data_IF_616038586620
#
_entry.id   IF_616038586620
#
_cell.length_a   1.000
_cell.length_b   1.000
_cell.length_c   1.000
_cell.angle_alpha   90.00
_cell.angle_beta   90.00
_cell.angle_gamma   90.00
#
_symmetry.space_group_name_H-M   'P 1'
#
loop_
_entity.id
_entity.type
_entity.pdbx_description
1 polymer ?
#
# COMPACT_ATOMS: atom_id res chain seq x y z
N UNK A 1 -8.33 -13.33 -26.97
CA UNK A 1 -8.50 -12.15 -26.35
C UNK A 1 -8.56 -11.83 -25.07
N UNK A 2 -8.12 -12.50 -24.15
CA UNK A 2 -7.99 -12.44 -22.63
C UNK A 2 -7.29 -12.10 -21.58
N UNK A 3 -6.12 -11.91 -22.61
CA UNK A 3 -4.85 -11.48 -21.74
C UNK A 3 -4.40 -10.03 -21.69
N UNK A 4 -4.87 -9.51 -22.90
CA UNK A 4 -4.80 -7.73 -22.96
C UNK A 4 -6.01 -6.85 -21.44
N UNK A 5 -6.90 -7.76 -21.10
CA UNK A 5 -7.60 -7.32 -19.93
C UNK A 5 -7.48 -7.21 -18.52
N UNK A 6 -6.36 -8.36 -18.30
CA UNK A 6 -5.49 -8.97 -17.28
C UNK A 6 -4.57 -7.84 -17.40
N UNK A 7 -3.78 -7.68 -18.46
CA UNK A 7 -2.58 -6.28 -18.97
C UNK A 7 -2.93 -5.28 -18.27
N UNK A 8 -4.70 -4.87 -18.75
CA UNK A 8 -4.71 -3.38 -18.33
C UNK A 8 -4.86 -3.38 -17.08
N UNK A 9 -5.96 -4.38 -16.16
CA UNK A 9 -6.22 -4.35 -15.05
C UNK A 9 -4.67 -4.28 -13.74
N UNK A 10 -3.85 -4.79 -14.80
CA UNK A 10 -2.75 -5.15 -13.79
C UNK A 10 -1.46 -3.45 -14.10
N UNK A 11 -2.09 -2.78 -15.29
CA UNK A 11 -1.38 -1.73 -15.63
C UNK A 11 -2.28 -0.77 -14.44
N UNK A 12 -3.86 -0.27 -14.26
CA UNK A 12 -4.32 0.43 -13.54
C UNK A 12 -4.24 0.26 -12.06
N UNK A 13 -3.83 -1.22 -12.00
CA UNK A 13 -3.28 -1.44 -10.40
C UNK A 13 -1.97 -0.69 -10.06
N UNK A 14 -1.14 -0.60 -10.79
CA UNK A 14 0.23 -0.05 -10.87
C UNK A 14 0.43 1.62 -10.38
N UNK A 15 -0.22 2.49 -11.72
CA UNK A 15 -0.98 3.63 -11.71
C UNK A 15 -1.29 3.74 -10.56
N UNK A 16 -2.39 3.14 -9.74
CA UNK A 16 -2.84 3.44 -9.04
C UNK A 16 -2.15 3.56 -7.50
N UNK A 17 -1.72 2.60 -7.66
CA UNK A 17 -0.42 2.16 -6.22
C UNK A 17 0.45 3.61 -6.00
N UNK A 18 1.14 3.95 -7.53
CA UNK A 18 2.02 5.18 -7.30
C UNK A 18 1.08 6.55 -7.19
N UNK A 19 0.27 6.66 -7.80
CA UNK A 19 -0.54 7.91 -7.17
C UNK A 19 -1.08 8.02 -5.95
N UNK A 20 -1.03 6.56 -5.10
CA UNK A 20 -2.11 7.11 -4.09
C UNK A 20 -0.61 7.27 -2.41
N UNK A 21 0.81 6.80 -3.53
CA UNK A 21 1.75 7.30 -2.72
C UNK A 21 2.26 8.78 -2.47
N UNK A 22 1.99 9.24 -3.39
CA UNK A 22 2.15 11.25 -2.89
C UNK A 22 0.93 11.56 -2.67
N UNK A 23 -0.52 11.08 -2.78
CA UNK A 23 -1.62 11.68 -2.04
C UNK A 23 -1.52 11.21 -0.46
N UNK A 24 -1.46 10.09 -0.17
CA UNK A 24 -0.71 10.09 1.34
C UNK A 24 0.00 10.61 1.85
N UNK A 25 1.81 10.87 1.00
CA UNK A 25 2.57 11.47 1.23
C UNK A 25 2.25 12.98 1.86
N UNK A 26 1.69 14.01 1.12
CA UNK A 26 0.79 15.07 1.40
C UNK A 26 -0.26 14.98 2.11
N UNK A 27 -0.86 13.91 2.59
CA UNK A 27 -2.38 13.92 3.73
C UNK A 27 -1.08 13.96 4.81
N UNK A 28 -0.33 12.94 4.73
CA UNK A 28 0.58 12.65 6.17
C UNK A 28 1.72 13.18 6.54
N UNK A 29 2.26 14.16 5.33
CA UNK A 29 3.60 14.50 6.10
C UNK A 29 3.13 15.80 6.69
N UNK A 30 1.91 16.62 6.61
CA UNK A 30 1.96 17.51 8.24
C UNK A 30 1.51 17.21 9.31
N UNK A 31 0.78 16.33 9.63
CA UNK A 31 0.76 15.68 11.18
C UNK A 31 2.17 15.12 11.66
N UNK A 32 2.59 14.18 10.26
CA UNK A 32 3.82 12.99 10.76
C UNK A 32 5.44 14.45 11.03
N UNK A 33 5.24 15.46 10.69
CA UNK A 33 6.07 16.55 11.81
C UNK A 33 5.89 16.81 12.94
N UNK A 34 4.39 16.55 13.20
CA UNK A 34 4.05 16.98 14.77
C UNK A 34 4.22 15.87 15.71
N UNK A 35 3.81 14.73 15.02
CA UNK A 35 3.92 13.32 15.91
C UNK A 35 3.86 11.89 15.37
N UNK A 36 4.97 11.95 15.75
CA UNK A 36 6.05 10.20 14.74
C UNK A 36 4.89 9.26 14.59
N UNK A 37 3.62 9.12 15.34
CA UNK A 37 2.55 8.57 15.38
C UNK A 37 1.75 8.16 14.24
N UNK A 38 1.94 9.33 13.25
CA UNK A 38 1.18 9.70 12.32
C UNK A 38 1.51 9.20 11.16
N UNK A 39 3.43 9.28 11.08
CA UNK A 39 3.99 8.52 10.05
C UNK A 39 4.04 7.31 10.24
N UNK A 40 3.45 6.21 10.91
CA UNK A 40 3.32 4.62 11.18
C UNK A 40 2.01 4.69 10.84
N UNK A 41 1.27 5.28 10.94
CA UNK A 41 -0.49 5.25 10.32
C UNK A 41 -0.28 5.43 9.27
N UNK A 42 0.39 5.97 8.43
CA UNK A 42 0.30 6.76 7.20
C UNK A 42 1.00 5.81 6.15
N UNK A 43 2.17 4.70 6.91
CA UNK A 43 2.92 3.39 6.49
C UNK A 43 1.78 2.16 6.60
N UNK A 44 1.12 2.31 7.63
CA UNK A 44 -0.36 1.02 7.85
C UNK A 44 -1.07 1.47 6.83
N UNK A 45 -1.10 2.89 6.46
CA UNK A 45 -2.52 2.94 5.70
C UNK A 45 -2.46 2.76 4.24
N UNK A 46 -1.40 3.25 3.91
CA UNK A 46 -0.66 2.92 2.33
C UNK A 46 -0.48 1.52 2.15
N UNK A 47 0.10 0.33 3.27
CA UNK A 47 0.07 -0.46 3.15
C UNK A 47 -1.14 -1.74 2.86
N UNK A 48 -2.23 -1.08 3.76
CA UNK A 48 -3.76 -1.67 4.08
C UNK A 48 -4.18 -1.61 2.32
N UNK A 49 -4.42 -0.14 1.81
CA UNK A 49 -4.75 0.48 0.73
C UNK A 49 -4.23 -0.31 -0.49
N UNK A 50 -3.18 -0.49 -0.54
CA UNK A 50 -2.56 -1.46 -1.31
C UNK A 50 -2.72 -2.94 -1.71
N UNK A 51 -2.67 -3.33 -0.14
CA UNK A 51 -3.24 -4.89 0.23
C UNK A 51 -4.61 -5.02 -0.64
N UNK A 52 -5.86 -4.20 -0.21
CA UNK A 52 -6.86 -4.28 -0.55
C UNK A 52 -7.14 -4.18 -1.97
N UNK A 53 -6.69 -3.14 -2.76
CA UNK A 53 -6.33 -3.40 -4.27
C UNK A 53 -6.08 -4.24 -4.25
N UNK A 54 -4.72 -4.49 -4.44
CA UNK A 54 -4.69 -5.80 -5.30
C UNK A 54 -5.63 -7.09 -5.15
N UNK A 55 -6.05 -7.06 -4.01
CA UNK A 55 -6.99 -8.21 -3.49
C UNK A 55 -8.62 -8.31 -4.63
N UNK A 56 -8.86 -7.01 -4.69
CA UNK A 56 -10.21 -6.58 -5.39
C UNK A 56 -9.60 -6.72 -7.05
N UNK A 57 -8.78 -5.69 -7.30
CA UNK A 57 -8.33 -5.66 -9.13
C UNK A 57 -7.60 -6.73 -9.81
N UNK A 58 -6.99 -7.53 -9.03
CA UNK A 58 -6.03 -8.16 -9.48
C UNK A 58 -6.07 -9.60 -9.07
N UNK A 59 -6.64 -9.92 -7.88
CA UNK A 59 -6.84 -11.20 -7.23
C UNK A 59 -5.91 -11.74 -6.57
N UNK A 60 -4.74 -10.81 -5.96
CA UNK A 60 -3.52 -11.20 -5.17
C UNK A 60 -4.40 -11.16 -3.80
N UNK A 61 -4.36 -11.97 -2.69
CA UNK A 61 -3.73 -11.94 -1.35
C UNK A 61 -2.78 -12.20 -0.87
N UNK A 62 -2.49 -11.19 -0.20
CA UNK A 62 -0.64 -10.85 0.73
C UNK A 62 -1.23 -11.51 1.96
N UNK A 63 0.02 -13.01 2.57
CA UNK A 63 -0.07 -13.23 3.98
C UNK A 63 1.05 -12.63 4.49
N UNK A 64 0.73 -12.05 5.85
CA UNK A 64 1.60 -12.18 6.60
C UNK A 64 2.63 -13.02 7.37
N UNK A 65 3.14 -13.92 7.64
CA UNK A 65 3.71 -14.49 7.93
C UNK A 65 4.67 -14.75 9.14
N UNK A 66 4.97 -15.44 10.32
CA UNK A 66 6.40 -15.02 11.23
C UNK A 66 5.58 -13.94 12.53
N UNK A 67 6.00 -13.90 13.75
CA UNK A 67 6.53 -12.75 14.36
C UNK A 67 7.58 -12.15 14.23
N UNK A 68 7.34 -10.65 14.12
CA UNK A 68 8.51 -9.63 14.11
C UNK A 68 9.79 -9.87 15.01
N UNK A 69 10.92 -9.95 15.14
CA UNK A 69 11.93 -10.57 15.66
C UNK A 69 11.82 -9.42 16.65
N UNK A 70 11.96 -9.54 17.99
CA UNK A 70 12.03 -8.73 19.06
C UNK A 70 13.68 -8.41 19.72
N UNK A 71 14.53 -9.22 19.47
CA UNK A 71 15.76 -8.52 19.40
C UNK A 71 16.34 -7.50 18.51
N UNK A 72 16.58 -6.68 19.65
CA UNK A 72 17.83 -5.53 19.19
C UNK A 72 18.81 -6.00 18.33
N UNK A 73 19.23 -5.81 17.05
CA UNK A 73 20.43 -6.13 16.43
C UNK A 73 21.45 -5.13 15.92
#
# INVERSE_FOLDING_TARGET
MSRTWLWLRSLLFVVQMYAAMPVLAVAFTPPAIFDRRWAIRAVHTYCRWVRWSAAHMIGLRSELRGTPPEGAV
#
